data_IF_891408245370
#
_entry.id   IF_891408245370
#
_cell.length_a   1.000
_cell.length_b   1.000
_cell.length_c   1.000
_cell.angle_alpha   90.00
_cell.angle_beta   90.00
_cell.angle_gamma   90.00
#
_symmetry.space_group_name_H-M   'P 1'
#
loop_
_entity.id
_entity.type
_entity.pdbx_description
1 polymer ?
#
# COMPACT_ATOMS: atom_id res chain seq x y z
N UNK A 1 20.06 -4.48 70.19
CA UNK A 1 20.51 -5.44 69.39
C UNK A 1 20.22 -5.14 68.03
N UNK A 2 21.00 -5.00 67.04
CA UNK A 2 21.19 -4.49 65.75
C UNK A 2 20.37 -5.87 64.99
N UNK A 3 19.39 -5.69 63.81
CA UNK A 3 19.26 -6.02 62.45
C UNK A 3 18.67 -5.17 61.30
N UNK A 4 18.86 -4.06 60.96
CA UNK A 4 19.77 -4.08 59.70
C UNK A 4 20.00 -4.89 58.40
N UNK A 5 18.34 -3.92 57.42
CA UNK A 5 18.51 -4.19 56.36
C UNK A 5 17.43 -3.28 55.67
N UNK A 6 17.89 -1.97 55.03
CA UNK A 6 18.52 -1.25 54.13
C UNK A 6 17.62 -1.46 52.96
N UNK A 7 16.90 -0.40 52.57
CA UNK A 7 16.43 -0.18 51.22
C UNK A 7 17.47 -0.17 49.72
N UNK A 8 17.43 -0.59 48.80
CA UNK A 8 17.70 -0.40 47.61
C UNK A 8 16.68 -0.05 46.19
N UNK A 9 15.65 1.19 46.37
CA UNK A 9 15.38 1.65 45.01
C UNK A 9 16.60 2.14 44.37
N UNK A 10 16.92 1.06 43.65
CA UNK A 10 17.56 1.84 42.36
C UNK A 10 16.96 1.76 40.89
N UNK A 11 16.09 2.83 40.62
CA UNK A 11 16.87 3.94 40.39
C UNK A 11 17.04 3.87 38.70
N UNK A 12 15.76 4.21 37.98
CA UNK A 12 15.81 4.29 36.63
C UNK A 12 16.22 5.72 35.62
N UNK A 13 17.60 5.81 36.16
CA UNK A 13 18.70 6.47 35.91
C UNK A 13 19.47 6.31 34.75
N UNK A 14 20.04 5.21 34.90
CA UNK A 14 21.02 4.47 34.28
C UNK A 14 20.60 4.40 32.68
N UNK A 15 19.36 4.17 32.20
CA UNK A 15 18.76 3.36 30.84
C UNK A 15 19.19 5.10 30.13
N UNK A 16 19.15 5.84 31.30
CA UNK A 16 18.81 6.87 30.16
C UNK A 16 20.15 7.72 29.59
N UNK A 17 21.10 6.85 30.32
CA UNK A 17 22.88 7.63 30.25
C UNK A 17 23.53 6.76 28.99
N UNK A 18 22.93 5.70 28.68
CA UNK A 18 23.34 4.79 27.54
C UNK A 18 23.11 5.03 25.96
N UNK A 19 22.02 5.72 26.32
CA UNK A 19 21.37 6.49 24.50
C UNK A 19 21.80 7.82 24.57
N UNK A 20 22.38 8.30 25.18
CA UNK A 20 22.66 9.83 24.99
C UNK A 20 24.37 9.69 24.49
N UNK A 21 25.02 8.84 24.65
CA UNK A 21 26.51 8.59 24.52
C UNK A 21 27.28 7.60 23.08
N UNK A 22 25.68 7.62 22.58
CA UNK A 22 26.27 6.87 21.01
C UNK A 22 25.98 8.05 19.88
N UNK A 23 25.53 9.43 20.39
CA UNK A 23 25.65 10.42 18.98
C UNK A 23 26.79 10.89 19.40
N UNK A 24 27.92 11.04 19.23
CA UNK A 24 29.47 11.93 19.23
C UNK A 24 30.34 11.66 18.75
N UNK A 25 30.49 11.19 17.63
CA UNK A 25 31.98 11.71 16.74
C UNK A 25 31.39 11.87 15.27
N UNK A 26 32.30 12.77 14.89
CA UNK A 26 32.42 12.74 13.96
C UNK A 26 33.74 14.02 13.90
N UNK A 27 34.50 14.70 12.72
CA UNK A 27 34.47 13.85 11.64
C UNK A 27 36.41 13.82 10.67
N UNK A 28 36.48 13.07 10.17
CA UNK A 28 38.05 13.39 9.69
C UNK A 28 37.97 12.74 7.56
N UNK A 29 37.88 13.77 7.16
CA UNK A 29 38.97 13.85 5.80
C UNK A 29 39.12 12.95 5.00
N UNK A 30 39.26 12.97 3.86
CA UNK A 30 39.66 13.40 2.50
C UNK A 30 40.79 12.21 2.20
N UNK A 31 41.14 11.14 1.72
CA UNK A 31 41.78 10.93 0.25
C UNK A 31 41.02 10.33 -0.58
N UNK A 32 40.39 10.43 -1.61
CA UNK A 32 41.21 11.18 -2.65
C UNK A 32 42.00 9.55 -3.53
N UNK A 33 41.06 9.78 -4.90
CA UNK A 33 41.55 8.88 -5.88
C UNK A 33 41.66 7.00 -5.95
N UNK A 34 41.31 6.44 -6.97
CA UNK A 34 41.45 5.88 -8.12
C UNK A 34 40.04 5.43 -8.53
N UNK A 35 40.09 5.82 -9.86
CA UNK A 35 38.93 5.55 -11.19
C UNK A 35 39.91 3.60 -11.85
N UNK A 36 38.54 3.24 -11.61
CA UNK A 36 38.70 2.36 -13.01
C UNK A 36 37.30 2.12 -13.61
N UNK A 37 37.63 2.23 -14.62
CA UNK A 37 36.51 2.24 -15.73
C UNK A 37 36.90 0.58 -16.50
N UNK A 38 35.84 0.29 -16.32
CA UNK A 38 35.92 -1.50 -17.19
C UNK A 38 34.94 -1.41 -18.37
N UNK A 39 35.20 -0.66 -19.09
CA UNK A 39 34.85 -0.86 -20.79
C UNK A 39 34.56 -2.40 -21.03
N UNK A 40 33.68 -2.85 -21.42
CA UNK A 40 33.42 -3.78 -22.24
C UNK A 40 33.12 -3.94 -23.52
N UNK A 41 33.74 -3.92 -24.77
CA UNK A 41 33.43 -3.54 -26.02
C UNK A 41 32.40 -4.18 -26.61
N UNK A 42 31.55 -3.41 -27.52
CA UNK A 42 30.77 -4.11 -28.62
C UNK A 42 31.32 -4.25 -29.56
N UNK A 43 31.17 -6.07 -29.70
CA UNK A 43 31.92 -6.29 -31.19
C UNK A 43 30.63 -6.69 -32.57
N UNK A 44 30.43 -5.89 -33.33
CA UNK A 44 29.91 -5.95 -34.19
C UNK A 44 29.83 -7.28 -35.24
N UNK A 45 28.75 -7.95 -35.40
CA UNK A 45 28.73 -8.45 -36.69
C UNK A 45 27.31 -7.77 -37.61
N UNK A 46 27.37 -7.19 -38.69
CA UNK A 46 26.93 -7.00 -39.76
C UNK A 46 27.41 -7.55 -40.29
N UNK A 47 27.01 -8.18 -41.69
CA UNK A 47 25.77 -7.92 -42.64
C UNK A 47 25.92 -8.95 -43.85
N UNK A 48 24.83 -9.30 -44.23
CA UNK A 48 24.30 -9.80 -45.51
C UNK A 48 23.11 -9.78 -46.15
N UNK A 49 22.95 -9.09 -46.78
CA UNK A 49 21.52 -8.25 -47.52
C UNK A 49 20.80 -9.29 -48.82
N UNK A 50 19.44 -9.59 -48.69
CA UNK A 50 19.15 -9.28 -49.79
C UNK A 50 17.61 -9.57 -49.34
N UNK A 51 16.63 -8.19 -49.69
CA UNK A 51 15.69 -7.94 -50.03
C UNK A 51 14.58 -9.07 -50.90
N UNK A 52 13.42 -9.04 -49.94
CA UNK A 52 12.30 -9.46 -51.04
C UNK A 52 10.92 -8.72 -49.70
N UNK A 53 10.15 -8.06 -50.50
CA UNK A 53 8.98 -7.20 -49.91
C UNK A 53 7.58 -8.60 -50.63
N UNK A 54 6.98 -8.98 -49.40
CA UNK A 54 5.49 -9.06 -49.75
C UNK A 54 4.69 -10.20 -48.49
N UNK A 55 3.42 -9.43 -48.63
CA UNK A 55 2.70 -10.21 -47.76
C UNK A 55 2.57 -11.03 -46.44
N UNK A 56 2.04 -9.75 -45.71
CA UNK A 56 1.28 -10.34 -44.54
C UNK A 56 0.34 -11.66 -44.51
N UNK A 57 0.68 -12.99 -43.34
CA UNK A 57 0.19 -13.59 -43.32
C UNK A 57 0.07 -13.91 -41.36
N UNK A 58 -1.31 -13.42 -41.20
CA UNK A 58 -1.76 -13.47 -39.69
C UNK A 58 -1.73 -15.14 -40.15
N UNK A 59 -1.07 -15.44 -38.62
CA UNK A 59 -1.25 -16.90 -38.40
C UNK A 59 -2.32 -16.80 -36.79
N UNK A 60 -3.43 -17.24 -37.34
CA UNK A 60 -4.55 -17.35 -36.60
C UNK A 60 -3.98 -18.87 -35.65
N UNK A 61 -3.82 -18.70 -34.51
CA UNK A 61 -3.55 -19.62 -33.54
C UNK A 61 -4.87 -19.59 -33.15
N UNK A 62 -5.36 -21.17 -33.51
CA UNK A 62 -6.61 -21.79 -33.12
C UNK A 62 -6.76 -21.98 -31.85
N UNK A 63 -7.90 -21.40 -31.08
CA UNK A 63 -8.15 -21.22 -30.02
C UNK A 63 -8.43 -23.09 -29.50
N UNK A 64 -8.03 -23.37 -28.91
CA UNK A 64 -7.76 -24.91 -28.08
C UNK A 64 -9.54 -25.10 -27.74
N UNK A 65 -10.23 -25.88 -28.37
CA UNK A 65 -12.29 -25.90 -28.16
C UNK A 65 -11.52 -26.75 -26.61
N UNK A 66 -11.32 -26.02 -25.78
CA UNK A 66 -11.69 -26.37 -24.61
C UNK A 66 -12.84 -26.30 -24.32
N UNK A 67 -14.44 -27.33 -23.91
CA UNK A 67 -15.41 -26.73 -23.60
C UNK A 67 -15.08 -26.57 -22.26
N UNK A 68 -14.94 -24.94 -22.01
CA UNK A 68 -15.89 -24.26 -21.08
C UNK A 68 -17.37 -25.30 -20.63
N UNK A 69 -17.12 -25.86 -19.73
CA UNK A 69 -18.37 -25.79 -18.84
C UNK A 69 -18.61 -24.40 -18.03
N UNK A 70 -20.11 -24.50 -19.09
CA UNK A 70 -20.38 -23.42 -18.22
C UNK A 70 -20.39 -23.10 -16.78
N UNK A 71 -19.40 -22.55 -15.73
CA UNK A 71 -19.42 -22.35 -14.14
C UNK A 71 -20.83 -22.10 -14.34
N UNK A 72 -21.31 -22.40 -13.71
CA UNK A 72 -23.06 -22.18 -12.79
C UNK A 72 -22.95 -20.09 -13.26
N UNK A 73 -23.26 -19.61 -13.91
CA UNK A 73 -23.34 -18.32 -13.82
C UNK A 73 -24.42 -17.80 -12.77
N UNK A 74 -23.10 -17.02 -11.76
CA UNK A 74 -24.27 -16.80 -10.54
C UNK A 74 -25.57 -16.30 -11.35
N UNK A 75 -26.93 -16.26 -10.14
CA UNK A 75 -27.76 -15.35 -10.57
C UNK A 75 -27.77 -14.04 -10.36
N UNK A 76 -27.69 -13.12 -11.20
CA UNK A 76 -27.76 -11.72 -11.49
C UNK A 76 -29.08 -11.87 -11.09
N UNK A 77 -30.32 -12.85 -11.25
CA UNK A 77 -31.11 -12.23 -11.05
C UNK A 77 -31.57 -12.04 -9.70
N UNK A 78 -30.81 -12.85 -8.37
CA UNK A 78 -31.25 -12.59 -6.95
C UNK A 78 -31.16 -11.33 -6.06
N UNK A 79 -30.07 -10.96 -6.42
CA UNK A 79 -29.80 -8.97 -6.32
C UNK A 79 -30.81 -8.55 -6.62
N UNK A 80 -31.06 -7.30 -5.57
CA UNK A 80 -32.01 -6.46 -5.70
C UNK A 80 -31.64 -5.21 -6.23
N UNK A 81 -31.20 -5.19 -7.26
CA UNK A 81 -30.31 -3.68 -8.66
C UNK A 81 -31.16 -2.47 -8.27
N UNK A 82 -32.38 -2.35 -7.63
CA UNK A 82 -33.40 -1.45 -7.41
C UNK A 82 -33.04 -0.53 -5.88
N UNK A 83 -32.34 -1.24 -5.13
CA UNK A 83 -31.50 -0.99 -3.81
C UNK A 83 -30.37 -1.43 -3.84
N UNK A 84 -29.64 -0.95 -5.08
CA UNK A 84 -28.56 -0.89 -5.22
C UNK A 84 -27.62 0.05 -4.28
N UNK A 85 -26.79 -0.32 -3.08
CA UNK A 85 -26.11 0.33 -1.84
C UNK A 85 -24.65 -0.06 -2.51
N UNK A 86 -24.24 -0.82 -2.96
CA UNK A 86 -23.22 -0.99 -3.82
C UNK A 86 -22.04 0.24 -4.36
N UNK A 87 -22.93 1.17 -4.51
CA UNK A 87 -22.29 2.64 -4.77
C UNK A 87 -22.13 3.55 -2.81
N UNK A 88 -22.84 3.05 -2.18
CA UNK A 88 -22.96 3.69 -0.95
C UNK A 88 -21.95 3.22 -0.10
N UNK A 89 -21.96 4.22 0.40
CA UNK A 89 -20.37 3.63 1.80
C UNK A 89 -21.27 2.73 2.82
N UNK A 90 -20.96 1.73 3.88
CA UNK A 90 -20.94 1.25 4.83
C UNK A 90 -21.19 2.22 5.77
N UNK A 91 -22.05 2.07 6.77
CA UNK A 91 -22.83 2.41 7.95
C UNK A 91 -22.08 3.50 8.60
N UNK A 92 -20.73 2.05 8.65
CA UNK A 92 -19.55 3.12 10.05
C UNK A 92 -18.91 3.48 9.04
N UNK A 93 -18.34 3.68 7.78
CA UNK A 93 -17.54 4.77 6.92
C UNK A 93 -18.28 5.65 6.30
N UNK A 94 -19.68 5.90 6.25
CA UNK A 94 -20.55 7.01 5.62
C UNK A 94 -19.70 8.24 6.02
N UNK A 95 -19.87 8.68 7.01
CA UNK A 95 -18.85 10.29 7.36
C UNK A 95 -18.22 10.03 6.90
N UNK A 96 -16.79 9.08 7.39
CA UNK A 96 -15.81 9.33 6.50
C UNK A 96 -15.29 9.75 5.03
N UNK A 97 -16.25 8.81 3.99
CA UNK A 97 -16.29 8.49 2.82
C UNK A 97 -16.58 9.90 2.08
N UNK A 98 -17.98 10.48 2.64
CA UNK A 98 -18.77 11.58 2.74
C UNK A 98 -17.67 12.73 2.50
N UNK A 99 -17.09 13.22 3.79
CA UNK A 99 -16.09 14.07 3.83
C UNK A 99 -15.02 13.79 3.20
N UNK A 100 -14.33 12.72 2.58
CA UNK A 100 -13.02 12.97 2.44
C UNK A 100 -13.31 12.97 0.64
N UNK A 101 -14.50 12.76 -0.17
CA UNK A 101 -14.67 13.13 -1.44
C UNK A 101 -14.94 14.74 -1.79
N UNK A 102 -15.60 15.15 -0.71
CA UNK A 102 -16.05 16.89 -0.71
C UNK A 102 -14.60 17.76 -0.68
N UNK A 103 -14.96 18.84 -1.33
CA UNK A 103 -14.21 19.86 -0.65
C UNK A 103 -14.53 20.73 0.39
N UNK A 104 -13.92 20.42 1.65
CA UNK A 104 -14.31 20.76 2.89
C UNK A 104 -14.13 22.65 3.21
N UNK A 105 -14.93 23.58 2.60
CA UNK A 105 -14.73 24.65 2.12
C UNK A 105 -15.49 25.43 3.70
N UNK A 106 -16.45 24.60 4.57
CA UNK A 106 -16.98 25.00 5.71
C UNK A 106 -15.69 25.07 7.00
N UNK A 107 -15.69 26.19 7.66
CA UNK A 107 -15.06 25.20 9.24
C UNK A 107 -15.36 24.78 9.95
N UNK A 108 -17.00 24.31 9.93
CA UNK A 108 -17.55 22.76 10.04
C UNK A 108 -17.20 21.48 9.85
N UNK A 109 -17.14 21.57 9.05
CA UNK A 109 -16.78 20.47 7.82
C UNK A 109 -15.21 19.95 8.10
N UNK A 110 -14.38 20.95 7.80
CA UNK A 110 -12.90 20.57 8.35
C UNK A 110 -12.93 19.92 9.98
N UNK A 111 -13.89 20.48 10.80
CA UNK A 111 -13.58 20.37 12.43
C UNK A 111 -14.15 18.91 12.36
N UNK A 112 -15.60 18.56 12.20
CA UNK A 112 -16.03 17.27 12.03
C UNK A 112 -15.23 16.16 11.15
N UNK A 113 -14.50 16.40 9.94
CA UNK A 113 -13.68 15.43 9.66
C UNK A 113 -12.18 14.99 10.13
N UNK A 114 -11.99 16.42 10.92
CA UNK A 114 -10.51 16.39 12.10
C UNK A 114 -11.12 15.50 13.20
N UNK A 115 -12.29 15.76 13.75
CA UNK A 115 -12.63 14.68 14.64
C UNK A 115 -13.22 13.03 14.43
N UNK A 116 -13.19 13.06 13.15
CA UNK A 116 -13.48 11.45 12.62
C UNK A 116 -12.41 10.83 12.60
N UNK A 117 -11.43 11.62 12.26
CA UNK A 117 -9.93 10.91 11.65
C UNK A 117 -9.20 10.54 13.17
N UNK A 118 -9.92 11.38 14.36
CA UNK A 118 -9.06 11.28 15.49
C UNK A 118 -10.34 9.89 16.56
N UNK A 119 -11.40 9.97 15.94
CA UNK A 119 -12.05 9.11 16.61
C UNK A 119 -11.62 7.59 16.41
N UNK A 120 -11.47 6.83 17.57
CA UNK A 120 -11.03 5.89 17.66
C UNK A 120 -12.07 4.57 17.31
N UNK A 121 -13.62 4.66 17.44
CA UNK A 121 -14.00 3.91 16.21
C UNK A 121 -13.78 3.80 15.30
N UNK A 122 -13.37 4.54 14.73
CA UNK A 122 -12.92 4.18 12.93
C UNK A 122 -11.46 3.11 13.03
N UNK A 123 -10.61 3.02 13.83
CA UNK A 123 -9.80 2.05 13.99
C UNK A 123 -10.72 0.87 14.23
N UNK A 124 -11.43 0.66 15.18
CA UNK A 124 -12.42 -0.60 15.67
C UNK A 124 -12.83 -0.86 14.48
N UNK A 125 -13.95 -0.04 13.98
CA UNK A 125 -15.03 -0.41 12.96
C UNK A 125 -14.31 -0.83 11.67
N UNK A 126 -12.79 -0.40 11.38
CA UNK A 126 -11.84 -0.67 10.28
C UNK A 126 -11.07 -2.16 11.11
N UNK A 127 -11.08 -2.41 11.52
CA UNK A 127 -10.62 -3.78 12.87
C UNK A 127 -11.71 -5.19 12.67
N UNK A 128 -12.72 -4.83 13.16
CA UNK A 128 -13.66 -5.48 12.68
C UNK A 128 -14.05 -5.55 11.46
N UNK A 129 -13.96 -4.81 10.28
CA UNK A 129 -14.34 -5.33 9.31
C UNK A 129 -13.35 -6.13 8.65
N UNK A 130 -12.09 -5.55 8.58
CA UNK A 130 -10.73 -6.38 7.66
C UNK A 130 -10.79 -8.15 8.71
N UNK A 131 -10.52 -8.04 9.77
CA UNK A 131 -10.30 -9.19 10.72
C UNK A 131 -11.40 -9.61 11.14
N UNK A 132 -12.55 -9.74 11.02
CA UNK A 132 -13.53 -10.56 11.19
C UNK A 132 -13.50 -11.93 10.22
N UNK A 133 -14.14 -12.91 10.68
CA UNK A 133 -14.10 -14.03 10.18
C UNK A 133 -14.90 -14.30 8.27
N UNK A 134 -14.40 -14.41 7.65
CA UNK A 134 -15.09 -14.43 6.58
C UNK A 134 -15.95 -15.86 6.23
N UNK A 135 -17.54 -15.58 5.97
CA UNK A 135 -18.13 -16.96 5.35
C UNK A 135 -17.59 -16.84 3.83
N UNK A 136 -17.14 -18.35 3.80
CA UNK A 136 -16.77 -18.84 2.67
C UNK A 136 -17.69 -19.49 1.87
N UNK A 137 -19.02 -19.92 2.20
CA UNK A 137 -19.86 -20.20 1.89
C UNK A 137 -21.06 -19.64 1.23
N UNK A 138 -21.07 -18.17 1.32
CA UNK A 138 -22.12 -17.15 0.73
C UNK A 138 -20.85 -15.53 0.66
N UNK A 139 -21.43 -15.45 -0.41
CA UNK A 139 -20.79 -13.86 -1.15
C UNK A 139 -21.51 -12.75 -0.71
N UNK A 140 -21.03 -12.43 0.49
CA UNK A 140 -21.84 -11.44 1.01
C UNK A 140 -21.05 -9.56 1.29
N UNK A 141 -22.02 -8.94 -0.12
CA UNK A 141 -21.95 -7.87 -0.79
C UNK A 141 -21.22 -6.82 0.41
N UNK A 142 -22.09 -6.72 1.27
CA UNK A 142 -22.33 -5.49 2.64
C UNK A 142 -20.74 -5.96 3.19
N UNK A 143 -20.24 -6.73 3.21
CA UNK A 143 -18.79 -7.59 3.98
C UNK A 143 -17.91 -7.00 3.31
N UNK A 144 -18.05 -7.59 1.76
CA UNK A 144 -17.05 -6.84 0.84
C UNK A 144 -16.90 -5.09 1.01
N UNK A 145 -18.04 -4.77 0.27
CA UNK A 145 -18.24 -3.02 0.78
C UNK A 145 -17.70 -1.89 2.46
N UNK A 146 -17.70 -2.95 3.51
CA UNK A 146 -17.01 -3.14 4.87
C UNK A 146 -15.72 -3.03 4.56
N UNK A 147 -15.24 -4.29 3.89
CA UNK A 147 -13.62 -4.76 3.82
C UNK A 147 -13.23 -3.30 2.95
N UNK A 148 -13.80 -2.70 1.53
CA UNK A 148 -12.70 -1.67 1.20
C UNK A 148 -12.98 -0.54 1.50
N UNK A 149 -14.29 -0.03 2.75
CA UNK A 149 -14.82 1.33 2.98
C UNK A 149 -13.29 1.56 4.09
N UNK A 150 -12.49 0.60 4.51
CA UNK A 150 -11.86 0.25 5.67
C UNK A 150 -10.28 0.32 5.01
N UNK A 151 -10.41 -0.52 3.87
CA UNK A 151 -8.71 -0.49 3.26
C UNK A 151 -9.04 0.94 2.90
N UNK A 152 -9.98 1.64 2.42
CA UNK A 152 -9.41 3.02 1.71
C UNK A 152 -9.34 4.01 3.21
N UNK A 153 -9.89 3.70 3.95
CA UNK A 153 -9.34 4.56 5.01
C UNK A 153 -8.01 4.41 5.90
N UNK A 154 -7.26 3.51 6.12
CA UNK A 154 -6.36 2.81 6.38
C UNK A 154 -5.19 3.33 5.45
N UNK A 155 -5.50 3.28 4.43
CA UNK A 155 -4.64 3.28 3.07
C UNK A 155 -4.78 5.34 3.05
N UNK A 156 -5.66 5.74 3.00
CA UNK A 156 -5.60 7.02 3.44
C UNK A 156 -4.90 8.08 4.34
N UNK A 157 -4.67 7.29 5.26
CA UNK A 157 -3.75 6.98 6.54
C UNK A 157 -2.02 7.24 6.50
N UNK A 158 -1.94 5.95 6.06
CA UNK A 158 -1.01 5.46 5.38
C UNK A 158 -0.19 6.49 4.30
N UNK A 159 -0.54 6.65 3.17
CA UNK A 159 -0.14 7.81 2.40
C UNK A 159 0.03 8.74 2.82
N UNK A 160 -0.11 9.20 4.21
CA UNK A 160 -0.36 10.87 4.45
C UNK A 160 -1.15 11.84 4.39
N UNK A 161 -2.58 11.05 3.24
CA UNK A 161 -2.85 11.86 2.88
C UNK A 161 -3.63 12.55 3.88
N UNK A 162 -3.94 12.06 5.30
CA UNK A 162 -4.91 12.46 5.99
C UNK A 162 -3.71 12.27 7.66
N UNK A 163 -4.07 13.20 8.60
CA UNK A 163 -3.37 12.66 9.57
C UNK A 163 -4.17 13.07 11.09
N UNK A 164 -3.78 11.61 11.77
CA UNK A 164 -4.17 11.08 12.70
C UNK A 164 -3.72 10.40 14.04
N UNK A 165 -3.66 10.79 15.63
CA UNK A 165 -3.14 10.08 16.45
C UNK A 165 -3.08 8.97 16.67
N UNK A 166 -3.79 8.02 16.07
CA UNK A 166 -3.89 6.41 15.92
C UNK A 166 -3.11 5.72 14.49
N UNK A 167 -2.51 7.09 14.41
CA UNK A 167 -1.36 6.20 12.94
C UNK A 167 -0.41 4.75 13.37
N UNK A 168 0.05 4.74 14.62
CA UNK A 168 0.28 3.60 14.78
C UNK A 168 0.00 2.31 15.17
N UNK A 169 -1.55 2.66 15.56
CA UNK A 169 -2.82 1.60 15.81
C UNK A 169 -3.36 1.01 14.13
N UNK A 170 -3.15 2.02 13.42
CA UNK A 170 -3.27 1.94 12.11
C UNK A 170 -2.48 0.85 11.59
N UNK A 171 -0.85 1.45 11.79
CA UNK A 171 -0.29 0.52 11.40
C UNK A 171 0.01 -1.06 11.62
N UNK A 172 -0.14 -1.25 12.93
CA UNK A 172 -0.23 -2.07 13.90
C UNK A 172 -1.51 -3.23 13.00
N UNK A 173 -2.44 -2.70 13.32
CA UNK A 173 -3.60 -3.24 12.23
C UNK A 173 -3.33 -3.60 11.03
N UNK A 174 -2.49 -2.71 9.99
CA UNK A 174 -2.33 -3.39 8.63
C UNK A 174 -1.53 -4.68 8.57
N UNK A 175 -0.37 -4.71 9.68
CA UNK A 175 0.33 -5.71 10.30
C UNK A 175 -0.68 -7.50 10.03
N UNK A 176 -1.68 -7.00 10.94
CA UNK A 176 -2.12 -7.73 11.42
C UNK A 176 -3.20 -8.35 10.29
N UNK A 177 -3.73 -7.69 9.72
CA UNK A 177 -4.51 -7.67 8.05
C UNK A 177 -3.21 -8.29 7.30
N UNK A 178 -2.50 -8.21 7.14
CA UNK A 178 -1.31 -8.69 6.26
C UNK A 178 -0.68 -10.24 6.37
N UNK A 179 -0.44 -10.38 8.10
CA UNK A 179 -0.12 -11.64 8.85
C UNK A 179 -1.54 -12.59 8.87
N UNK A 180 -2.89 -12.53 8.67
CA UNK A 180 -3.99 -12.94 9.06
C UNK A 180 -4.14 -14.19 7.63
N UNK A 181 -4.16 -15.49 8.45
CA UNK A 181 -4.67 -16.60 7.26
C UNK A 181 -5.83 -16.07 6.60
N UNK A 182 -5.30 -17.07 5.31
CA UNK A 182 -6.93 -17.08 4.65
C UNK A 182 -7.87 -17.74 5.10
N UNK A 183 -8.78 -18.16 4.93
CA UNK A 183 -9.50 -19.45 5.42
C UNK A 183 -9.03 -20.58 4.58
N UNK A 184 -9.36 -22.03 5.22
CA UNK A 184 -8.98 -23.32 4.75
C UNK A 184 -10.18 -23.41 3.95
N UNK A 185 -9.84 -23.68 2.42
CA UNK A 185 -10.96 -23.81 1.56
C UNK A 185 -11.87 -23.03 0.74
N UNK A 186 -11.35 -21.83 1.13
CA UNK A 186 -12.07 -20.86 0.36
C UNK A 186 -13.06 -21.49 -1.16
N UNK A 187 -14.36 -21.85 -1.64
CA UNK A 187 -14.51 -22.43 -2.78
C UNK A 187 -15.03 -21.61 -4.10
N UNK A 188 -15.11 -19.93 -3.71
CA UNK A 188 -15.60 -18.93 -4.55
C UNK A 188 -13.74 -18.25 -4.91
N UNK A 189 -13.06 -18.83 -5.91
CA UNK A 189 -11.99 -17.98 -6.49
C UNK A 189 -12.20 -16.18 -6.63
N UNK A 190 -13.23 -15.96 -6.81
CA UNK A 190 -13.38 -14.20 -6.51
C UNK A 190 -12.93 -13.89 -5.41
N UNK A 191 -14.07 -14.35 -4.31
CA UNK A 191 -13.47 -14.07 -2.65
C UNK A 191 -12.06 -14.10 -2.34
N UNK A 192 -11.40 -15.41 -2.82
CA UNK A 192 -10.07 -15.89 -2.60
C UNK A 192 -9.14 -14.24 -3.08
N UNK A 193 -9.85 -14.31 -4.36
CA UNK A 193 -8.68 -13.35 -5.39
C UNK A 193 -9.22 -11.60 -4.03
N UNK A 194 -10.04 -11.38 -3.99
CA UNK A 194 -10.33 -10.30 -3.14
C UNK A 194 -9.74 -10.50 -1.99
N UNK A 195 -9.62 -11.60 -1.07
CA UNK A 195 -8.94 -11.40 0.36
C UNK A 195 -7.18 -10.96 0.25
N UNK A 196 -7.01 -11.35 -1.09
CA UNK A 196 -5.71 -11.61 -1.09
C UNK A 196 -5.39 -10.06 -1.72
N UNK A 197 -6.23 -9.36 -2.84
CA UNK A 197 -6.02 -7.87 -2.79
C UNK A 197 -6.25 -7.08 -1.74
N UNK A 198 -7.07 -7.27 -0.93
CA UNK A 198 -6.79 -6.75 0.25
C UNK A 198 -5.10 -6.32 1.06
N UNK A 199 -4.98 -7.69 1.31
CA UNK A 199 -3.78 -7.89 1.86
C UNK A 199 -2.09 -6.88 0.95
N UNK A 200 -2.52 -7.02 -0.42
CA UNK A 200 -1.43 -7.06 -1.54
C UNK A 200 -1.52 -5.64 -1.33
N UNK A 201 -2.82 -4.69 -1.49
CA UNK A 201 -3.19 -2.99 -1.18
C UNK A 201 -2.61 -2.37 -0.22
N UNK A 202 -2.81 -3.35 1.09
CA UNK A 202 -2.36 -2.58 2.40
C UNK A 202 -0.89 -2.97 2.58
N UNK A 203 -0.15 -4.05 2.03
CA UNK A 203 1.20 -4.13 2.01
C UNK A 203 2.27 -3.16 1.40
N UNK A 204 1.49 -2.80 -0.12
CA UNK A 204 2.02 -1.95 -1.01
C UNK A 204 2.10 -0.35 -0.32
N UNK A 205 0.91 -0.31 0.42
CA UNK A 205 1.10 1.17 1.07
C UNK A 205 2.01 1.47 2.24
N UNK A 206 2.50 0.31 2.93
CA UNK A 206 3.00 0.61 4.28
C UNK A 206 4.66 0.26 3.51
N UNK A 207 4.61 -0.62 2.24
CA UNK A 207 6.38 -0.75 1.53
C UNK A 207 6.54 0.78 0.88
N UNK A 208 5.66 1.52 0.03
CA UNK A 208 5.78 2.54 -0.48
C UNK A 208 5.94 4.18 0.48
N UNK A 209 4.94 3.99 1.74
CA UNK A 209 4.95 5.71 2.23
C UNK A 209 5.38 4.95 3.94
N UNK A 210 5.67 3.65 4.26
CA UNK A 210 6.24 3.58 5.78
C UNK A 210 7.30 2.56 5.56
N UNK A 211 8.39 3.24 4.97
CA UNK A 211 9.89 1.79 4.12
C UNK A 211 10.09 1.31 5.57
N UNK A 212 10.30 2.28 6.65
CA UNK A 212 10.74 1.46 7.50
C UNK A 212 10.32 0.30 8.78
N UNK A 213 8.83 0.87 8.70
CA UNK A 213 8.03 -0.11 9.23
C UNK A 213 8.29 -1.71 8.12
N UNK A 214 8.42 -1.05 6.81
CA UNK A 214 8.04 -2.88 6.00
C UNK A 214 9.53 -3.16 6.09
N UNK A 215 10.62 -2.74 5.95
CA UNK A 215 11.84 -2.98 6.54
C UNK A 215 12.16 -4.08 8.05
N UNK A 216 11.64 -3.36 9.20
CA UNK A 216 11.14 -4.37 9.94
C UNK A 216 10.03 -5.33 9.97
N UNK A 217 9.47 -5.17 9.45
CA UNK A 217 8.11 -6.75 9.05
C UNK A 217 8.94 -7.64 8.10
N UNK A 218 9.97 -7.38 7.02
CA UNK A 218 10.71 -8.49 6.35
C UNK A 218 11.72 -9.17 7.17
N UNK A 219 11.82 -8.07 8.13
CA UNK A 219 13.51 -8.94 9.32
C UNK A 219 12.57 -9.94 10.00
N UNK A 220 10.87 -9.66 10.30
CA UNK A 220 10.68 -10.20 11.71
C UNK A 220 9.63 -11.55 11.02
N UNK A 221 9.08 -11.30 9.32
CA UNK A 221 8.19 -12.08 8.40
C UNK A 221 8.57 -13.27 9.07
N UNK A 222 8.20 -14.52 8.36
CA UNK A 222 7.68 -15.98 8.56
C UNK A 222 8.38 -16.45 7.14
N UNK A 223 9.12 -17.21 6.76
CA UNK A 223 9.75 -17.62 5.47
C UNK A 223 8.83 -17.90 4.74
N UNK A 224 7.59 -18.77 5.19
CA UNK A 224 6.37 -18.88 4.25
C UNK A 224 6.10 -17.27 3.50
N UNK A 225 6.62 -16.51 4.01
CA UNK A 225 5.90 -15.00 3.83
C UNK A 225 7.18 -14.20 2.38
N UNK A 226 8.24 -14.94 1.99
CA UNK A 226 8.99 -14.76 1.19
C UNK A 226 8.75 -14.27 0.07
N UNK A 227 7.91 -15.01 -0.99
CA UNK A 227 7.18 -15.01 -2.29
C UNK A 227 6.37 -13.57 -2.02
N UNK A 228 5.41 -13.40 -1.07
CA UNK A 228 4.98 -12.04 -1.03
C UNK A 228 5.34 -11.02 -0.62
N UNK A 229 6.52 -10.77 0.13
CA UNK A 229 7.12 -9.79 0.27
C UNK A 229 7.96 -9.56 -0.61
N UNK A 230 8.50 -10.51 -1.97
CA UNK A 230 8.88 -10.29 -3.15
C UNK A 230 8.47 -9.60 -3.77
N UNK A 231 7.02 -9.76 -3.90
CA UNK A 231 6.23 -9.61 -4.94
C UNK A 231 5.80 -8.04 -4.49
N UNK A 232 5.38 -7.52 -3.22
CA UNK A 232 5.02 -6.43 -2.86
C UNK A 232 6.33 -5.55 -3.24
N UNK A 233 7.17 -6.34 -2.37
CA UNK A 233 8.67 -4.73 -3.13
C UNK A 233 8.97 -4.92 -4.45
N UNK A 234 8.59 -5.63 -5.16
CA UNK A 234 8.60 -5.48 -6.88
C UNK A 234 7.55 -4.57 -7.29
N UNK A 235 6.86 -5.00 -6.98
CA UNK A 235 5.29 -4.22 -6.98
C UNK A 235 5.60 -2.45 -6.81
N UNK A 236 6.15 -2.16 -5.45
CA UNK A 236 6.31 -1.01 -4.68
C UNK A 236 7.72 -0.66 -5.51
N UNK A 237 8.32 -0.96 -5.82
CA UNK A 237 9.31 -0.21 -6.58
C UNK A 237 9.17 0.29 -7.43
N UNK A 238 8.19 -0.67 -8.96
CA UNK A 238 7.56 0.00 -10.15
C UNK A 238 6.81 1.33 -9.52
N UNK A 239 6.27 1.41 -8.54
CA UNK A 239 5.41 2.38 -8.26
C UNK A 239 5.62 3.66 -7.86
N UNK A 240 7.15 3.45 -7.35
CA UNK A 240 7.56 4.37 -6.81
C UNK A 240 8.19 5.05 -7.96
N UNK A 241 9.14 4.03 -8.98
CA UNK A 241 9.65 4.89 -10.28
C UNK A 241 9.12 5.46 -10.93
N UNK A 242 7.40 4.88 -11.38
CA UNK A 242 6.26 5.37 -11.85
C UNK A 242 5.99 7.14 -11.44
N UNK A 243 5.83 7.07 -9.99
CA UNK A 243 5.22 8.17 -9.55
C UNK A 243 6.79 9.63 -9.68
N UNK A 244 7.96 8.97 -9.53
CA UNK A 244 9.17 10.00 -9.55
C UNK A 244 9.27 10.20 -10.95
N UNK A 245 8.64 9.60 -11.92
CA UNK A 245 8.56 10.02 -13.34
C UNK A 245 7.75 10.94 -13.47
N UNK A 246 6.49 10.69 -12.94
CA UNK A 246 5.27 11.75 -13.37
C UNK A 246 4.91 12.77 -13.15
N UNK A 247 5.85 12.97 -11.54
CA UNK A 247 6.28 13.91 -10.79
C UNK A 247 7.22 15.26 -11.40
N UNK A 248 8.21 14.23 -11.99
CA UNK A 248 9.20 14.81 -13.17
C UNK A 248 8.42 15.47 -14.21
N UNK A 249 7.68 14.77 -15.02
CA UNK A 249 7.24 15.41 -15.70
C UNK A 249 5.93 16.67 -15.65
N UNK A 250 5.48 16.39 -14.33
CA UNK A 250 4.59 17.44 -14.22
C UNK A 250 5.70 18.71 -13.52
N UNK A 251 6.81 18.70 -13.21
CA UNK A 251 7.36 19.79 -12.76
C UNK A 251 8.21 20.50 -13.70
N UNK A 252 8.50 19.65 -14.97
CA UNK A 252 8.94 20.05 -16.27
C UNK A 252 8.20 21.27 -16.74
N UNK A 253 6.73 20.83 -17.04
CA UNK A 253 5.26 21.34 -17.15
C UNK A 253 4.64 22.59 -16.91
N UNK A 254 5.34 22.67 -15.37
CA UNK A 254 5.06 23.66 -14.80
C UNK A 254 6.35 24.53 -15.05
N UNK A 255 7.39 24.05 -14.99
CA UNK A 255 8.84 25.30 -15.40
C UNK A 255 8.64 25.56 -16.67
N UNK A 256 7.89 24.99 -17.66
CA UNK A 256 7.77 25.72 -19.04
C UNK A 256 6.31 26.77 -19.21
N UNK A 257 5.45 26.25 -18.44
CA UNK A 257 4.27 27.14 -18.67
C UNK A 257 4.41 28.26 -17.89
N UNK A 258 5.15 28.09 -16.56
CA UNK A 258 6.03 29.40 -15.82
C UNK A 258 6.93 30.47 -16.90
N UNK A 259 7.79 29.87 -17.79
CA UNK A 259 8.60 30.72 -18.57
C UNK A 259 7.74 30.97 -19.55
N UNK A 260 6.76 30.13 -20.04
CA UNK A 260 5.57 31.29 -21.48
C UNK A 260 5.21 32.15 -20.67
N UNK A 261 4.34 32.18 -19.37
CA UNK A 261 4.19 33.06 -18.67
C UNK A 261 4.24 34.29 -18.40
N UNK A 262 5.78 34.26 -18.26
CA UNK A 262 6.59 35.44 -17.60
C UNK A 262 7.14 35.94 -19.20
N UNK A 263 6.88 35.23 -20.35
CA UNK A 263 7.58 35.93 -21.87
C UNK A 263 6.50 37.00 -22.80
N UNK A 264 5.32 36.44 -21.78
CA UNK A 264 3.57 37.05 -22.37
C UNK A 264 3.79 38.32 -21.82
N UNK A 265 4.14 38.55 -20.54
CA UNK A 265 4.15 39.97 -19.60
C UNK A 265 5.32 40.81 -19.68
N UNK A 266 5.91 40.71 -20.95
CA UNK A 266 6.97 41.79 -21.28
C UNK A 266 7.03 42.02 -22.64
#
# INVERSE_FOLDING_TARGET
>A
MLKKTLILTASLSVIAYITFNSHTKAPSELQALRIEESTVESQHINEAVASEQASSISTLVQPNNVKYQESNVLDESSYNWENNTWRQPSEEFQSFITLSSKVLTTASDRQNFELLLNDYKMVEATRKALLSDISVEKYNYDDERARWDAIYYISSIITGKYKTQHLTDIVNLSLEVINKPLPDNIPDDEIKKSLIGDKVEIAMDLAIFQPDIWQEYKASSDPTMAKFINYVDNEADFSRNKMKSDAQKLADRLKSLSQESNLATQ
#
